data_IF_616386511978
#
_entry.id   IF_616386511978
#
_cell.length_a   1.000
_cell.length_b   1.000
_cell.length_c   1.000
_cell.angle_alpha   90.00
_cell.angle_beta   90.00
_cell.angle_gamma   90.00
#
_symmetry.space_group_name_H-M   'P 1'
#
loop_
_entity.id
_entity.type
_entity.pdbx_description
1 polymer ?
#
# COMPACT_ATOMS: atom_id res chain seq x y z
N UNK A 1 20.36 -20.05 8.05
CA UNK A 1 19.12 -19.09 8.10
C UNK A 1 19.98 -17.91 8.39
N UNK A 2 20.01 -16.86 8.24
CA UNK A 2 20.92 -15.41 8.53
C UNK A 2 19.74 -14.45 8.23
N UNK A 3 18.55 -14.67 8.31
CA UNK A 3 17.25 -13.94 8.22
C UNK A 3 16.48 -14.43 8.93
N UNK A 4 15.57 -13.33 8.55
CA UNK A 4 13.70 -13.78 9.04
C UNK A 4 13.47 -13.17 7.47
N UNK A 5 12.73 -13.72 7.47
CA UNK A 5 12.00 -13.71 6.24
C UNK A 5 10.94 -12.68 6.52
N UNK A 6 10.35 -11.92 5.54
CA UNK A 6 9.90 -10.70 5.43
C UNK A 6 9.76 -9.55 6.45
N UNK A 7 10.88 -9.50 7.24
CA UNK A 7 11.14 -8.35 8.47
C UNK A 7 11.98 -7.26 7.49
N UNK A 8 11.17 -6.05 7.22
CA UNK A 8 11.99 -4.91 6.79
C UNK A 8 12.55 -4.27 8.21
N UNK A 9 13.91 -3.98 7.70
CA UNK A 9 15.01 -3.08 8.25
C UNK A 9 14.21 -1.64 8.79
N UNK A 10 13.81 -1.18 7.96
CA UNK A 10 13.11 0.05 7.58
C UNK A 10 11.99 0.18 7.04
N UNK A 11 10.92 0.73 8.20
CA UNK A 11 9.53 1.20 7.64
C UNK A 11 8.97 2.29 8.06
N UNK A 12 8.80 3.48 7.48
CA UNK A 12 8.02 4.71 7.60
C UNK A 12 6.82 5.16 7.39
N UNK A 13 5.94 5.52 8.00
CA UNK A 13 4.67 6.13 7.86
C UNK A 13 4.44 7.62 8.65
N UNK A 14 3.89 8.63 7.84
CA UNK A 14 3.25 10.37 8.01
C UNK A 14 2.29 10.29 7.50
N UNK A 15 1.61 11.57 8.01
CA UNK A 15 0.66 12.32 7.15
C UNK A 15 0.44 13.77 7.24
N UNK A 16 -0.02 14.48 6.80
CA UNK A 16 -0.63 15.47 7.50
C UNK A 16 -2.30 15.68 7.22
N UNK A 17 -3.21 16.07 8.95
CA UNK A 17 -4.54 16.42 8.29
C UNK A 17 -4.81 18.17 8.78
N UNK A 18 -5.47 18.05 7.81
CA UNK A 18 -5.96 19.99 8.22
C UNK A 18 -7.32 19.59 8.05
N UNK A 19 -8.06 20.73 9.03
CA UNK A 19 -9.81 20.91 9.38
C UNK A 19 -9.85 22.48 9.38
N UNK A 20 -10.45 22.85 8.61
CA UNK A 20 -10.96 24.44 8.78
C UNK A 20 -12.24 24.56 9.27
N UNK A 21 -12.32 25.83 9.97
CA UNK A 21 -13.96 26.37 10.22
C UNK A 21 -14.96 26.40 8.93
N UNK A 22 -14.26 26.70 8.03
CA UNK A 22 -14.91 27.25 7.20
C UNK A 22 -15.45 25.70 6.50
N UNK A 23 -15.56 24.23 6.99
CA UNK A 23 -16.17 23.21 6.36
C UNK A 23 -15.31 22.71 5.65
N UNK A 24 -14.07 22.63 5.09
CA UNK A 24 -12.99 21.50 4.69
C UNK A 24 -12.16 21.37 5.27
N UNK A 25 -11.83 19.64 4.79
CA UNK A 25 -10.48 19.07 5.42
C UNK A 25 -10.84 17.95 4.80
N UNK A 26 -9.24 17.35 5.25
CA UNK A 26 -8.42 16.43 3.96
C UNK A 26 -7.68 16.14 4.88
N UNK A 27 -6.66 14.92 4.16
CA UNK A 27 -5.13 14.59 4.43
C UNK A 27 -4.74 14.05 3.60
N UNK A 28 -3.33 14.01 3.62
CA UNK A 28 -1.89 13.34 2.84
C UNK A 28 -1.68 12.47 3.67
N UNK A 29 -1.51 11.14 3.32
CA UNK A 29 -0.57 10.00 3.71
C UNK A 29 -0.19 9.73 3.24
N UNK A 30 1.54 8.92 3.33
CA UNK A 30 2.41 8.10 2.93
C UNK A 30 2.87 7.17 3.90
N UNK A 31 2.73 5.58 3.16
CA UNK A 31 3.61 4.55 3.45
C UNK A 31 4.80 3.72 2.67
N UNK A 32 5.70 4.10 3.61
CA UNK A 32 7.36 3.40 2.93
C UNK A 32 7.75 2.19 3.98
N UNK A 33 8.13 1.07 2.82
CA UNK A 33 8.61 -0.07 3.42
C UNK A 33 9.82 -0.31 2.49
N UNK A 34 11.11 -0.37 2.86
CA UNK A 34 12.13 -1.04 2.45
C UNK A 34 12.60 -2.69 1.75
N UNK A 35 13.03 -2.86 0.49
CA UNK A 35 13.57 -3.85 0.45
C UNK A 35 14.02 -5.14 1.67
N UNK A 36 13.01 -6.09 1.46
CA UNK A 36 13.79 -6.98 2.84
C UNK A 36 13.75 -8.48 2.34
N UNK A 37 14.69 -9.89 2.62
CA UNK A 37 14.78 -10.78 2.67
C UNK A 37 13.36 -11.66 2.43
N UNK A 38 13.20 -11.91 1.39
CA UNK A 38 11.43 -13.36 1.44
C UNK A 38 12.09 -14.30 1.96
N UNK A 39 13.12 -14.74 1.85
CA UNK A 39 13.57 -16.27 2.35
C UNK A 39 14.72 -15.85 3.81
N UNK A 40 15.14 -17.05 4.44
CA UNK A 40 16.12 -17.15 5.39
C UNK A 40 17.79 -17.19 5.09
N UNK A 41 17.94 -17.55 3.81
CA UNK A 41 19.25 -17.14 3.27
C UNK A 41 19.57 -15.62 2.38
N UNK A 42 18.06 -15.32 1.85
CA UNK A 42 18.26 -13.92 1.33
C UNK A 42 18.61 -13.53 -0.26
N UNK A 43 18.24 -14.71 -0.37
CA UNK A 43 18.26 -15.19 -2.39
C UNK A 43 17.43 -14.58 -2.94
N UNK A 44 16.40 -14.39 -2.33
CA UNK A 44 15.20 -13.58 -2.93
C UNK A 44 14.52 -12.65 -2.19
N UNK A 45 14.50 -11.83 -2.31
CA UNK A 45 14.22 -10.02 -2.26
C UNK A 45 12.95 -9.89 -2.22
N UNK A 46 11.85 -9.28 -1.38
CA UNK A 46 10.73 -8.60 -1.26
C UNK A 46 10.90 -7.29 -1.43
N UNK A 47 9.95 -6.40 -2.52
CA UNK A 47 10.25 -5.18 -3.42
C UNK A 47 9.66 -4.43 -1.88
N UNK A 48 10.54 -3.18 -1.68
CA UNK A 48 10.15 -2.08 -0.98
C UNK A 48 8.77 -1.21 -1.97
N UNK A 49 7.96 -0.32 -1.08
CA UNK A 49 7.18 0.21 -1.79
C UNK A 49 7.04 1.95 -0.98
N UNK A 50 6.60 2.77 -2.02
CA UNK A 50 6.28 4.08 -1.74
C UNK A 50 4.77 4.25 -1.79
N UNK A 51 3.39 4.56 -1.11
CA UNK A 51 2.36 4.92 -1.37
C UNK A 51 1.87 5.52 -0.73
N UNK A 52 1.54 6.29 -1.30
CA UNK A 52 0.55 8.00 -0.95
C UNK A 52 -0.90 8.07 -1.33
N UNK A 53 -1.90 8.48 -0.64
CA UNK A 53 -2.81 8.55 -0.36
C UNK A 53 -3.66 9.81 -0.16
N UNK A 54 -4.68 10.58 -0.56
CA UNK A 54 -5.46 11.51 0.08
C UNK A 54 -6.36 11.33 0.10
N UNK A 55 -7.08 12.27 0.95
CA UNK A 55 -9.01 13.00 0.72
C UNK A 55 -8.89 14.16 1.01
N UNK A 56 -9.55 15.04 0.15
CA UNK A 56 -10.57 16.24 0.74
C UNK A 56 -11.73 15.80 0.79
N UNK A 57 -12.44 16.74 1.78
CA UNK A 57 -13.50 17.19 1.94
C UNK A 57 -14.27 18.36 2.54
N UNK A 58 -15.43 18.58 2.07
CA UNK A 58 -16.23 19.88 2.03
C UNK A 58 -17.56 19.26 2.89
N UNK A 59 -17.84 19.92 4.04
CA UNK A 59 -18.93 19.91 4.65
C UNK A 59 -19.55 21.14 4.86
N UNK A 60 -21.15 21.24 3.90
CA UNK A 60 -22.64 22.45 4.11
C UNK A 60 -23.43 21.61 4.32
N UNK A 61 -23.58 22.33 5.28
CA UNK A 61 -25.00 21.96 6.60
C UNK A 61 -25.18 20.77 6.73
N UNK A 62 -25.65 19.98 6.23
CA UNK A 62 -26.05 18.11 6.62
C UNK A 62 -25.58 17.80 5.78
N UNK A 63 -24.80 18.31 4.69
CA UNK A 63 -23.86 17.40 3.33
C UNK A 63 -22.53 17.33 4.00
N UNK A 64 -21.68 16.27 3.20
CA UNK A 64 -20.47 16.45 3.35
C UNK A 64 -20.01 15.86 1.68
N UNK A 65 -19.23 16.56 1.39
CA UNK A 65 -18.80 15.80 -0.57
C UNK A 65 -17.48 15.43 0.11
N UNK A 66 -16.89 14.45 -0.19
CA UNK A 66 -15.74 14.26 -0.21
C UNK A 66 -15.09 13.34 -1.71
N UNK A 67 -13.98 13.48 -1.71
CA UNK A 67 -12.83 13.40 -3.27
C UNK A 67 -11.77 12.08 -2.34
N UNK A 68 -11.43 10.76 -3.13
CA UNK A 68 -10.80 10.04 -2.01
C UNK A 68 -9.45 10.09 -3.08
N UNK A 69 -7.96 10.00 -2.86
CA UNK A 69 -7.16 9.73 -3.77
C UNK A 69 -6.18 8.12 -3.86
N UNK A 70 -6.26 7.05 -3.76
CA UNK A 70 -5.20 6.19 -3.75
C UNK A 70 -4.48 6.06 -4.43
N UNK A 71 -3.16 5.83 -4.09
CA UNK A 71 -1.73 5.87 -5.03
C UNK A 71 -1.25 6.67 -5.57
N UNK A 72 -1.76 8.26 -5.27
CA UNK A 72 -1.27 9.04 -6.18
C UNK A 72 -0.17 9.36 -6.93
N UNK A 73 0.66 8.96 -6.75
CA UNK A 73 2.13 8.71 -7.26
C UNK A 73 2.07 7.64 -8.65
N UNK A 74 0.58 6.82 -8.95
CA UNK A 74 0.76 5.58 -9.56
C UNK A 74 1.99 4.47 -9.87
N UNK A 75 2.08 4.20 -8.23
CA UNK A 75 3.36 3.29 -7.47
C UNK A 75 3.33 1.83 -8.33
N UNK A 76 3.49 0.92 -9.18
CA UNK A 76 4.10 -0.28 -9.00
C UNK A 76 4.05 -0.68 -7.60
N UNK A 77 3.20 -1.74 -7.02
CA UNK A 77 3.90 -2.05 -5.95
C UNK A 77 3.12 -3.41 -5.51
N UNK A 78 3.39 -4.03 -4.54
CA UNK A 78 3.61 -5.61 -4.04
C UNK A 78 2.71 -5.15 -2.57
N UNK A 79 0.79 -5.61 -2.61
CA UNK A 79 0.83 -5.75 -1.38
C UNK A 79 0.87 -6.82 -0.46
N UNK A 80 0.79 -7.62 -0.94
CA UNK A 80 1.42 -8.88 -0.46
C UNK A 80 2.51 -10.06 -1.28
N UNK A 81 3.57 -10.65 -0.64
CA UNK A 81 4.88 -11.04 -1.32
C UNK A 81 5.22 -12.23 -0.70
N UNK A 82 5.47 -13.65 -0.97
CA UNK A 82 5.95 -14.92 -0.19
C UNK A 82 7.18 -15.23 -1.05
N UNK A 83 8.06 -15.39 -1.17
CA UNK A 83 9.03 -17.18 -1.34
C UNK A 83 7.89 -18.16 -0.94
N UNK A 84 7.66 -18.49 -1.87
CA UNK A 84 6.78 -19.81 -2.26
C UNK A 84 7.95 -21.06 -3.28
N UNK A 85 8.08 -22.20 -2.53
CA UNK A 85 8.39 -22.91 -3.67
C UNK A 85 6.96 -23.99 -4.06
N UNK A 86 7.39 -23.72 -5.77
CA UNK A 86 5.96 -24.59 -6.23
C UNK A 86 6.40 -25.51 -7.44
N UNK A 87 6.09 -26.20 -7.50
CA UNK A 87 6.20 -27.34 -9.23
C UNK A 87 5.05 -27.48 -10.11
N UNK A 88 5.47 -27.29 -10.91
CA UNK A 88 4.06 -27.41 -12.48
C UNK A 88 4.25 -29.11 -12.40
N UNK A 89 3.37 -30.04 -13.35
CA UNK A 89 3.02 -30.80 -13.61
C UNK A 89 3.93 -30.81 -15.13
N UNK A 90 5.21 -31.62 -14.69
CA UNK A 90 6.25 -32.16 -15.53
C UNK A 90 7.40 -31.27 -15.34
N UNK A 91 7.50 -30.40 -14.75
CA UNK A 91 9.02 -29.91 -13.82
C UNK A 91 9.40 -30.81 -13.63
N UNK A 92 11.00 -31.19 -13.39
CA UNK A 92 11.97 -32.21 -12.93
C UNK A 92 12.21 -32.03 -11.30
N UNK A 93 12.69 -30.68 -11.09
CA UNK A 93 12.62 -29.57 -9.84
C UNK A 93 11.47 -28.49 -9.55
N UNK A 94 11.32 -28.41 -8.21
CA UNK A 94 10.59 -27.63 -7.64
C UNK A 94 11.54 -26.12 -7.72
N UNK A 95 10.54 -24.94 -8.10
CA UNK A 95 11.42 -23.75 -8.38
C UNK A 95 10.77 -23.14 -7.06
N UNK A 96 11.55 -22.13 -6.45
CA UNK A 96 10.99 -20.91 -5.12
C UNK A 96 11.05 -20.03 -5.82
N UNK A 97 10.12 -18.98 -6.01
CA UNK A 97 10.28 -18.14 -6.17
C UNK A 97 9.16 -16.88 -5.60
N UNK A 98 9.36 -15.48 -6.01
CA UNK A 98 8.07 -14.26 -5.46
C UNK A 98 6.43 -14.38 -6.24
N UNK A 99 6.06 -15.17 -5.12
CA UNK A 99 4.61 -14.74 -5.47
C UNK A 99 4.08 -13.63 -4.63
N UNK A 100 3.12 -13.06 -5.40
CA UNK A 100 2.40 -11.57 -4.66
C UNK A 100 1.36 -11.33 -5.39
N UNK A 101 0.53 -10.32 -4.59
CA UNK A 101 -0.91 -9.66 -4.52
C UNK A 101 -0.42 -8.14 -5.52
N UNK A 102 -0.67 -7.65 -6.54
CA UNK A 102 0.04 -6.72 -6.58
C UNK A 102 -1.27 -5.73 -6.22
N UNK A 103 -0.38 -4.34 -5.52
CA UNK A 103 -1.37 -3.33 -4.65
C UNK A 103 -2.44 -2.58 -5.54
N UNK A 104 -3.33 -1.68 -5.27
CA UNK A 104 -3.98 -0.78 -6.11
C UNK A 104 -3.23 0.23 -6.83
N UNK A 105 -3.90 0.35 -8.13
CA UNK A 105 -3.24 1.63 -8.85
C UNK A 105 -4.16 2.30 -8.56
N UNK A 106 -3.24 3.79 -9.06
CA UNK A 106 -4.08 4.77 -9.40
C UNK A 106 -5.21 4.80 -8.98
N UNK A 107 -6.41 5.34 -7.97
CA UNK A 107 -7.85 5.41 -8.22
C UNK A 107 -8.60 6.14 -7.52
N UNK A 108 -9.69 6.89 -7.94
CA UNK A 108 -10.44 7.91 -7.31
C UNK A 108 -11.33 7.82 -7.44
N UNK A 109 -12.27 7.93 -6.02
CA UNK A 109 -13.62 7.61 -5.77
C UNK A 109 -14.13 8.99 -5.07
N UNK A 110 -15.35 9.28 -5.51
CA UNK A 110 -16.30 10.19 -5.00
C UNK A 110 -17.28 10.09 -3.52
N UNK A 111 -17.65 10.50 -2.46
CA UNK A 111 -18.53 10.07 -1.39
C UNK A 111 -19.66 11.56 -1.39
N UNK A 112 -20.66 11.14 -0.69
CA UNK A 112 -21.57 12.20 -0.32
C UNK A 112 -22.49 11.65 0.93
N UNK A 113 -21.97 12.63 2.13
CA UNK A 113 -22.86 12.06 3.02
C UNK A 113 -23.97 12.65 4.08
N UNK A 114 -24.94 12.36 4.23
CA UNK A 114 -25.76 13.18 4.81
C UNK A 114 -26.55 13.08 5.94
N UNK A 115 -26.04 13.82 7.06
CA UNK A 115 -26.69 13.90 8.39
C UNK A 115 -28.19 14.17 8.83
N UNK A 116 -28.96 13.51 9.31
CA UNK A 116 -30.12 13.57 9.25
C UNK A 116 -30.55 14.23 10.63
#
# INVERSE_FOLDING_TARGET
>A
ANYIPLAPDLTATGGLVFQSPAGFSGSLRYRYIRDRPANEDGSITAEGYLVTDANFSYSFKKATFSIIGENLLDTEWNEAQFATESRLKGEAESVEELHFTPGTPFFLKGKVTYRF
#
